data_IF_270657671878
#
_entry.id   IF_270657671878
#
_cell.length_a   1.000
_cell.length_b   1.000
_cell.length_c   1.000
_cell.angle_alpha   90.00
_cell.angle_beta   90.00
_cell.angle_gamma   90.00
#
_symmetry.space_group_name_H-M   'P 1'
#
loop_
_entity.id
_entity.type
_entity.pdbx_description
1 polymer ?
#
# COMPACT_ATOMS: atom_id res chain seq x y z
N UNK A 1 10.04 -9.35 -15.98
CA UNK A 1 10.40 -8.12 -16.04
C UNK A 1 8.80 -7.06 -15.02
N UNK A 2 8.58 -7.69 -14.48
CA UNK A 2 7.13 -7.03 -13.97
C UNK A 2 7.62 -6.58 -12.72
N UNK A 3 8.45 -7.13 -12.50
CA UNK A 3 8.46 -7.09 -10.37
C UNK A 3 9.25 -6.00 -9.55
N UNK A 4 10.64 -5.85 -10.60
CA UNK A 4 11.24 -4.20 -10.38
C UNK A 4 10.45 -2.90 -10.51
N UNK A 5 9.32 -2.91 -10.90
CA UNK A 5 8.44 -2.07 -11.36
C UNK A 5 7.39 -2.08 -9.97
N UNK A 6 6.79 -3.37 -9.81
CA UNK A 6 6.22 -3.01 -8.52
C UNK A 6 6.87 -2.60 -7.31
N UNK A 7 8.31 -3.34 -6.75
CA UNK A 7 9.02 -2.77 -6.10
C UNK A 7 8.76 -1.66 -5.54
N UNK A 8 9.78 -0.79 -7.37
CA UNK A 8 9.79 0.70 -7.15
C UNK A 8 8.70 1.88 -6.74
N UNK A 9 7.41 0.83 -7.14
CA UNK A 9 6.32 1.50 -7.22
C UNK A 9 6.10 1.82 -5.28
N UNK A 10 6.30 0.51 -4.94
CA UNK A 10 5.71 0.53 -3.45
C UNK A 10 6.96 1.58 -2.49
N UNK A 11 7.99 1.50 -2.68
CA UNK A 11 8.82 2.75 -2.01
C UNK A 11 8.73 3.95 -1.89
N UNK A 12 8.20 3.89 -3.42
CA UNK A 12 7.52 5.66 -3.43
C UNK A 12 6.26 5.88 -2.95
N UNK A 13 5.07 4.74 -2.62
CA UNK A 13 4.12 5.13 -1.62
C UNK A 13 4.12 4.65 -0.16
N UNK A 14 5.23 4.41 0.31
CA UNK A 14 5.69 4.23 1.57
C UNK A 14 6.48 5.28 1.80
N UNK A 15 6.96 5.98 0.97
CA UNK A 15 8.24 7.27 1.51
C UNK A 15 7.20 8.94 1.25
N UNK A 16 5.84 8.42 0.84
CA UNK A 16 5.03 9.00 0.88
C UNK A 16 4.24 9.28 2.13
N UNK A 17 3.91 7.70 2.63
CA UNK A 17 3.63 8.09 4.29
C UNK A 17 4.44 8.02 5.26
N UNK A 18 5.75 8.72 4.72
CA UNK A 18 7.10 8.66 5.80
C UNK A 18 7.64 7.79 6.22
N UNK A 19 8.01 6.50 5.48
CA UNK A 19 8.34 5.07 5.92
C UNK A 19 9.61 5.18 5.18
N UNK A 20 10.99 5.26 5.84
CA UNK A 20 12.68 5.44 5.39
C UNK A 20 12.87 4.13 4.42
N UNK A 21 13.41 4.17 3.20
CA UNK A 21 13.74 2.90 3.26
C UNK A 21 14.62 2.27 3.77
N UNK A 22 15.06 1.14 4.39
CA UNK A 22 16.07 0.53 5.23
C UNK A 22 16.40 -0.69 4.89
N UNK A 23 18.46 -0.64 4.17
CA UNK A 23 18.82 -1.80 3.78
C UNK A 23 19.03 -2.70 5.03
N UNK A 24 18.23 -3.74 5.01
CA UNK A 24 18.62 -4.82 5.82
C UNK A 24 19.66 -6.23 5.66
N UNK A 25 20.57 -6.85 6.14
CA UNK A 25 21.06 -7.80 6.09
C UNK A 25 20.75 -9.09 6.78
N UNK A 26 20.23 -10.05 6.15
CA UNK A 26 19.86 -11.39 7.03
C UNK A 26 21.10 -12.27 6.73
N UNK A 27 21.01 -12.75 8.12
CA UNK A 27 21.60 -14.25 8.26
C UNK A 27 21.28 -15.25 7.50
N UNK A 28 21.89 -16.47 7.19
CA UNK A 28 21.76 -17.69 6.61
C UNK A 28 20.26 -17.81 6.53
N UNK A 29 19.78 -18.61 7.92
CA UNK A 29 18.89 -19.26 8.12
C UNK A 29 17.95 -18.58 8.41
N UNK A 30 17.89 -16.55 8.89
CA UNK A 30 16.94 -15.84 8.36
C UNK A 30 16.30 -15.72 7.00
N UNK A 31 17.33 -16.10 5.79
CA UNK A 31 16.86 -16.05 4.34
C UNK A 31 16.34 -17.49 4.18
N UNK A 32 16.64 -18.24 4.54
CA UNK A 32 15.90 -19.74 4.53
C UNK A 32 14.28 -19.64 4.59
N UNK A 33 14.32 -18.97 5.74
CA UNK A 33 12.89 -19.08 6.75
C UNK A 33 12.12 -17.76 6.00
N UNK A 34 12.93 -16.88 5.09
CA UNK A 34 11.79 -16.07 4.47
C UNK A 34 11.77 -16.13 3.25
N UNK A 35 12.27 -17.54 2.50
CA UNK A 35 12.02 -17.89 1.42
C UNK A 35 10.79 -19.22 1.76
N UNK A 36 10.82 -19.75 2.74
CA UNK A 36 9.41 -20.51 3.39
C UNK A 36 8.36 -19.79 3.56
N UNK A 37 8.35 -18.63 3.96
CA UNK A 37 7.06 -17.85 4.05
C UNK A 37 6.89 -16.97 2.92
N UNK A 38 7.78 -16.70 2.09
CA UNK A 38 7.68 -16.42 0.51
C UNK A 38 6.66 -17.78 -0.65
N UNK A 39 6.94 -19.00 0.11
CA UNK A 39 6.57 -20.06 -0.59
C UNK A 39 4.90 -20.32 -0.37
N UNK A 40 5.19 -20.63 1.16
CA UNK A 40 3.84 -20.67 1.29
C UNK A 40 2.47 -20.33 1.32
N UNK A 41 2.77 -18.70 1.52
CA UNK A 41 1.56 -17.42 1.26
C UNK A 41 2.02 -16.90 -0.21
N UNK A 42 2.82 -17.28 -1.14
CA UNK A 42 2.55 -17.00 -2.39
C UNK A 42 2.78 -15.19 -2.24
N UNK A 43 3.38 -14.68 -1.70
CA UNK A 43 3.95 -13.44 -1.52
C UNK A 43 5.33 -12.87 -1.45
N UNK A 44 5.40 -11.88 -1.86
CA UNK A 44 6.89 -11.32 -2.27
C UNK A 44 7.55 -11.07 -1.13
N UNK A 45 9.04 -11.21 -1.65
CA UNK A 45 10.07 -11.10 -0.25
C UNK A 45 9.75 -9.77 0.97
N UNK A 46 9.46 -8.78 -0.18
CA UNK A 46 9.21 -7.41 0.85
C UNK A 46 7.98 -7.59 1.98
N UNK A 47 6.98 -8.55 1.37
CA UNK A 47 5.32 -8.82 2.17
C UNK A 47 5.76 -9.95 3.26
N UNK A 48 6.55 -10.59 2.69
CA UNK A 48 7.10 -11.80 4.03
C UNK A 48 8.11 -11.12 5.09
N UNK A 49 9.12 -10.08 4.75
CA UNK A 49 9.39 -9.23 5.49
C UNK A 49 8.41 -8.28 6.51
N UNK A 50 7.26 -7.25 5.87
CA UNK A 50 6.64 -6.59 6.20
C UNK A 50 5.92 -7.16 7.47
N UNK A 51 4.92 -8.58 7.40
CA UNK A 51 4.49 -9.20 8.12
C UNK A 51 5.39 -9.89 9.27
N UNK A 52 6.59 -10.66 8.86
CA UNK A 52 7.70 -11.17 10.07
C UNK A 52 7.90 -9.51 11.04
N UNK A 53 7.70 -8.65 10.65
CA UNK A 53 8.18 -7.29 11.79
C UNK A 53 6.52 -7.30 12.31
N UNK A 54 5.60 -7.10 11.47
CA UNK A 54 4.22 -7.05 12.44
C UNK A 54 4.11 -7.97 13.13
N UNK A 55 4.78 -9.69 13.36
CA UNK A 55 4.40 -10.05 13.71
C UNK A 55 5.27 -10.13 14.88
N UNK A 56 6.68 -10.06 15.08
CA UNK A 56 7.49 -9.61 16.08
C UNK A 56 7.09 -7.89 16.73
N UNK A 57 6.39 -7.08 16.32
CA UNK A 57 5.85 -6.20 17.20
C UNK A 57 4.99 -6.37 17.91
N UNK A 58 4.15 -7.25 17.50
CA UNK A 58 2.98 -7.80 18.22
C UNK A 58 3.62 -8.63 18.77
N UNK A 59 4.59 -8.88 19.08
CA UNK A 59 5.12 -9.82 20.10
C UNK A 59 5.83 -9.51 20.87
N UNK A 60 6.40 -8.37 20.72
CA UNK A 60 7.80 -7.31 21.71
C UNK A 60 7.57 -7.84 23.06
N UNK A 61 6.64 -7.63 23.91
CA UNK A 61 5.99 -7.86 25.02
C UNK A 61 6.66 -9.22 25.83
N UNK A 62 7.01 -10.12 24.75
CA UNK A 62 7.14 -11.55 25.05
C UNK A 62 8.52 -12.24 25.01
N UNK A 63 9.34 -10.56 24.46
CA UNK A 63 10.79 -10.66 24.69
C UNK A 63 11.92 -10.37 25.67
N UNK A 64 11.31 -10.56 26.79
CA UNK A 64 11.90 -10.56 27.62
C UNK A 64 12.65 -12.70 27.97
N UNK A 65 13.39 -12.73 27.00
CA UNK A 65 14.67 -13.71 27.01
C UNK A 65 15.70 -13.46 26.49
N UNK A 66 16.36 -12.60 26.49
CA UNK A 66 17.70 -12.32 26.49
C UNK A 66 18.92 -13.31 26.95
N UNK A 67 18.50 -14.23 26.57
CA UNK A 67 20.10 -15.41 26.92
C UNK A 67 19.58 -16.40 25.67
N UNK A 68 19.99 -16.86 24.75
CA UNK A 68 19.11 -18.12 24.05
C UNK A 68 19.42 -18.50 22.80
N UNK A 69 20.24 -17.35 22.36
CA UNK A 69 20.79 -17.75 20.33
C UNK A 69 22.21 -18.59 20.60
N UNK A 70 22.34 -19.09 21.54
CA UNK A 70 23.41 -20.39 20.95
C UNK A 70 22.90 -21.70 20.49
N UNK A 71 23.70 -21.95 19.16
CA UNK A 71 23.34 -22.57 18.22
C UNK A 71 23.53 -24.50 18.51
N UNK A 72 22.72 -25.43 18.90
CA UNK A 72 22.79 -26.55 18.85
C UNK A 72 22.02 -26.85 20.69
N UNK A 73 20.95 -27.74 20.09
CA UNK A 73 20.44 -29.01 21.13
C UNK A 73 19.10 -28.99 20.30
N UNK A 74 18.74 -30.41 20.61
CA UNK A 74 17.55 -30.77 20.29
C UNK A 74 16.64 -30.50 20.79
N UNK A 75 15.63 -29.43 20.39
CA UNK A 75 14.10 -28.82 20.92
C UNK A 75 13.30 -29.57 20.22
N UNK A 76 12.60 -30.91 20.39
CA UNK A 76 11.32 -31.31 20.58
C UNK A 76 10.55 -30.90 20.99
N UNK A 77 9.92 -30.06 20.11
CA UNK A 77 9.00 -28.93 21.01
C UNK A 77 7.84 -30.06 21.84
N UNK A 78 7.29 -29.69 23.38
CA UNK A 78 6.22 -30.65 24.03
C UNK A 78 5.31 -30.73 23.32
N UNK A 79 4.81 -31.50 22.23
CA UNK A 79 3.73 -31.86 21.74
C UNK A 79 2.77 -32.65 22.83
N UNK A 80 2.71 -32.62 24.42
CA UNK A 80 1.76 -32.82 25.43
C UNK A 80 0.44 -31.81 25.33
N UNK A 81 0.86 -30.45 25.16
CA UNK A 81 0.06 -29.33 25.43
C UNK A 81 -0.84 -29.55 24.20
N UNK A 82 -0.46 -29.89 23.07
CA UNK A 82 -1.07 -29.90 21.86
C UNK A 82 -2.21 -31.08 21.59
N UNK A 83 -1.77 -32.33 22.25
CA UNK A 83 -2.28 -33.17 22.05
C UNK A 83 -3.33 -33.64 23.06
N UNK A 84 -3.13 -32.81 24.25
CA UNK A 84 -4.01 -32.54 24.98
C UNK A 84 -5.78 -31.91 24.54
N UNK A 85 -5.46 -31.02 23.73
CA UNK A 85 -6.05 -29.97 23.03
C UNK A 85 -6.71 -31.00 21.95
N UNK A 86 -6.19 -31.68 21.68
CA UNK A 86 -6.67 -32.63 20.29
C UNK A 86 -7.62 -33.43 20.83
N UNK A 87 -7.00 -34.25 21.81
CA UNK A 87 -8.08 -35.39 22.38
C UNK A 87 -9.11 -34.27 22.97
N UNK A 88 -9.21 -33.31 23.14
CA UNK A 88 -10.09 -32.34 24.00
C UNK A 88 -11.24 -32.57 23.07
N UNK A 89 -10.64 -32.00 21.49
CA UNK A 89 -11.77 -31.63 20.36
C UNK A 89 -12.40 -32.93 20.03
N UNK A 90 -11.27 -34.03 19.93
CA UNK A 90 -12.72 -35.43 19.26
C UNK A 90 -13.47 -35.74 20.97
N UNK A 91 -13.33 -35.49 21.99
CA UNK A 91 -14.50 -35.87 22.93
C UNK A 91 -15.39 -35.01 22.78
N UNK A 92 -15.11 -33.79 22.20
CA UNK A 92 -16.07 -32.88 21.86
C UNK A 92 -17.08 -33.49 20.55
N UNK A 93 -16.05 -33.66 19.68
CA UNK A 93 -16.86 -34.15 18.16
C UNK A 93 -17.53 -35.47 18.72
N UNK A 94 -17.27 -36.25 19.47
CA UNK A 94 -17.98 -37.40 19.45
C UNK A 94 -19.35 -37.20 19.99
N UNK A 95 -19.55 -36.28 20.90
CA UNK A 95 -20.63 -35.55 21.62
C UNK A 95 -21.62 -35.15 20.58
N UNK A 96 -21.40 -34.94 19.08
CA UNK A 96 -22.00 -33.95 18.30
C UNK A 96 -22.54 -34.76 17.56
N UNK A 97 -21.86 -36.00 17.11
CA UNK A 97 -22.43 -37.44 16.60
C UNK A 97 -23.77 -38.16 17.35
N UNK A 98 -23.94 -37.79 18.30
CA UNK A 98 -24.99 -38.58 18.93
C UNK A 98 -26.52 -37.89 18.88
N UNK A 99 -26.87 -37.21 17.77
CA UNK A 99 -28.19 -36.70 18.12
C UNK A 99 -28.55 -36.58 16.51
N UNK A 100 -30.11 -37.49 15.81
CA UNK A 100 -30.00 -37.69 14.27
C UNK A 100 -31.39 -36.51 14.25
N UNK A 101 -31.59 -35.79 13.00
CA UNK A 101 -32.05 -34.87 12.23
C UNK A 101 -33.63 -34.94 12.20
N UNK A 102 -34.34 -34.44 12.68
CA UNK A 102 -35.76 -34.08 12.42
C UNK A 102 -35.87 -32.51 12.40
N UNK A 103 -35.98 -31.91 10.70
CA UNK A 103 -36.89 -32.09 9.82
C UNK A 103 -38.38 -31.49 10.15
N UNK A 104 -38.28 -30.48 9.14
CA UNK A 104 -39.61 -30.17 9.18
C UNK A 104 -39.60 -28.21 8.30
N UNK A 105 -39.60 -27.59 7.25
CA UNK A 105 -41.34 -27.21 6.96
C UNK A 105 -41.38 -25.92 7.27
N UNK A 106 -41.54 -24.84 6.91
CA UNK A 106 -41.79 -24.24 5.33
C UNK A 106 -42.13 -22.83 5.31
N UNK A 107 -42.24 -22.04 4.49
CA UNK A 107 -42.42 -20.69 3.90
C UNK A 107 -41.80 -19.70 2.83
N UNK A 108 -41.81 -20.00 1.89
CA UNK A 108 -42.97 -19.17 1.12
C UNK A 108 -42.02 -17.32 1.12
N UNK A 109 -41.47 -17.30 -0.04
CA UNK A 109 -41.96 -16.93 -1.59
C UNK A 109 -42.21 -15.27 -1.53
N UNK A 110 -41.90 -14.24 -2.42
CA UNK A 110 -41.93 -13.16 -2.94
C UNK A 110 -40.71 -12.63 -3.81
N UNK A 111 -41.32 -12.83 -5.13
CA UNK A 111 -40.54 -12.23 -6.62
C UNK A 111 -39.89 -10.77 -6.17
N UNK A 112 -39.49 -10.90 -6.82
CA UNK A 112 -38.44 -9.41 -7.95
C UNK A 112 -38.80 -8.47 -8.48
N UNK A 113 -39.06 -7.10 -8.13
CA UNK A 113 -39.23 -6.06 -9.30
C UNK A 113 -38.99 -4.46 -8.51
N UNK A 114 -38.10 -3.80 -8.95
CA UNK A 114 -38.47 -2.36 -8.99
C UNK A 114 -37.16 -1.90 -9.79
N UNK A 115 -37.59 -1.79 -11.20
CA UNK A 115 -36.46 -1.14 -11.90
C UNK A 115 -36.24 0.50 -11.36
N UNK A 116 -35.42 0.91 -11.72
CA UNK A 116 -35.39 2.73 -11.63
C UNK A 116 -33.35 2.73 -12.45
N UNK A 117 -33.44 3.02 -13.84
CA UNK A 117 -32.43 4.03 -14.53
C UNK A 117 -31.21 4.39 -13.86
N UNK A 118 -30.67 4.92 -14.79
CA UNK A 118 -29.14 5.14 -15.11
C UNK A 118 -28.67 6.26 -14.96
N UNK A 119 -28.27 7.15 -13.85
CA UNK A 119 -27.44 8.37 -13.43
C UNK A 119 -26.38 8.61 -14.38
N UNK A 120 -26.50 9.23 -15.48
CA UNK A 120 -25.20 10.15 -16.32
C UNK A 120 -25.25 11.07 -15.41
N UNK A 121 -23.68 11.57 -15.63
CA UNK A 121 -23.61 13.26 -15.05
C UNK A 121 -23.86 13.62 -13.91
N UNK A 122 -22.77 14.00 -13.45
CA UNK A 122 -22.71 15.34 -12.39
C UNK A 122 -21.00 15.45 -12.09
N UNK A 123 -19.77 15.94 -12.68
CA UNK A 123 -18.87 17.02 -12.37
C UNK A 123 -18.50 17.22 -11.21
N UNK A 124 -17.37 16.77 -11.71
CA UNK A 124 -15.99 16.53 -10.81
C UNK A 124 -15.65 18.32 -10.49
N UNK A 125 -15.71 18.81 -11.19
CA UNK A 125 -15.45 20.39 -11.62
C UNK A 125 -15.77 20.94 -9.79
N UNK A 126 -14.43 20.53 -8.77
CA UNK A 126 -14.37 20.66 -7.58
C UNK A 126 -13.10 20.84 -7.19
N UNK A 127 -12.64 21.05 -8.21
CA UNK A 127 -11.11 21.10 -7.44
C UNK A 127 -10.48 22.63 -8.67
N UNK A 128 -11.33 23.67 -8.73
CA UNK A 128 -10.94 24.48 -9.22
C UNK A 128 -9.91 25.31 -8.32
N UNK A 129 -8.56 25.22 -8.68
CA UNK A 129 -7.84 25.87 -8.40
C UNK A 129 -7.92 27.22 -7.59
N UNK A 130 -8.05 27.14 -6.37
CA UNK A 130 -7.17 28.29 -5.17
C UNK A 130 -6.64 29.51 -5.90
N UNK A 131 -5.80 29.91 -7.05
CA UNK A 131 -4.95 30.55 -7.37
C UNK A 131 -5.92 31.28 -8.48
N UNK A 132 -5.72 32.70 -8.53
CA UNK A 132 -6.27 33.67 -9.37
C UNK A 132 -5.74 32.97 -10.59
N UNK A 133 -6.16 33.75 -11.49
CA UNK A 133 -6.11 32.79 -12.99
C UNK A 133 -4.34 33.53 -13.81
N UNK A 134 -4.18 34.59 -13.28
CA UNK A 134 -2.87 34.96 -13.68
C UNK A 134 -1.39 35.18 -12.66
N UNK A 135 -1.95 33.52 -11.71
CA UNK A 135 -0.95 33.35 -10.67
C UNK A 135 -1.02 31.90 -11.00
N UNK A 136 -2.02 31.49 -12.00
CA UNK A 136 -2.22 30.25 -12.54
C UNK A 136 -1.34 29.96 -14.21
N UNK A 137 -1.50 30.73 -14.65
CA UNK A 137 -0.84 31.25 -16.21
C UNK A 137 0.56 31.62 -15.90
N UNK A 138 0.72 32.12 -14.87
CA UNK A 138 2.37 32.61 -14.31
C UNK A 138 3.14 30.86 -13.89
N UNK A 139 2.16 30.20 -13.38
CA UNK A 139 3.23 29.35 -12.78
C UNK A 139 2.78 28.06 -14.26
N UNK A 140 2.25 27.98 -14.88
CA UNK A 140 2.22 27.07 -16.32
C UNK A 140 3.67 27.59 -16.79
N UNK A 141 3.56 29.03 -17.25
CA UNK A 141 4.51 29.53 -17.57
C UNK A 141 5.99 29.45 -17.03
N UNK A 142 6.14 29.16 -15.87
CA UNK A 142 7.45 28.63 -15.04
C UNK A 142 7.22 26.78 -15.38
N UNK A 143 6.33 26.00 -15.33
CA UNK A 143 6.50 24.94 -15.39
C UNK A 143 7.07 24.29 -16.74
N UNK A 144 6.56 25.28 -17.72
CA UNK A 144 6.76 24.68 -19.13
C UNK A 144 8.38 25.50 -19.37
N UNK A 145 8.67 26.30 -18.63
CA UNK A 145 10.33 27.00 -18.95
C UNK A 145 11.21 26.14 -18.53
N UNK A 146 10.49 25.16 -17.61
CA UNK A 146 11.44 24.18 -16.36
C UNK A 146 11.41 22.89 -17.01
N UNK A 147 10.23 22.68 -17.27
CA UNK A 147 10.75 21.40 -18.15
C UNK A 147 10.90 21.29 -19.87
N UNK A 148 11.05 22.52 -20.34
CA UNK A 148 11.51 22.77 -21.07
C UNK A 148 13.28 22.54 -21.16
N UNK A 149 14.01 23.05 -20.37
CA UNK A 149 15.23 23.21 -19.85
C UNK A 149 15.83 21.93 -19.13
N UNK A 150 14.97 21.23 -18.23
CA UNK A 150 15.36 19.83 -17.82
C UNK A 150 14.67 18.49 -18.51
N UNK A 151 14.26 18.83 -19.22
CA UNK A 151 12.95 17.85 -19.90
C UNK A 151 11.83 17.42 -19.42
N UNK A 152 11.19 17.11 -20.45
CA UNK A 152 9.73 16.57 -19.79
C UNK A 152 9.34 16.02 -18.39
N UNK A 153 10.70 14.98 -17.92
CA UNK A 153 10.17 13.96 -17.03
C UNK A 153 10.81 14.44 -15.89
N UNK A 154 11.31 16.04 -15.62
CA UNK A 154 11.64 16.51 -14.39
C UNK A 154 10.42 15.97 -13.34
N UNK A 155 11.24 15.82 -12.24
CA UNK A 155 10.42 15.28 -10.81
C UNK A 155 9.46 16.52 -10.62
N UNK A 156 8.01 16.06 -10.40
CA UNK A 156 7.32 17.29 -9.71
C UNK A 156 7.56 17.86 -8.16
N UNK A 157 8.51 17.30 -7.65
CA UNK A 157 9.21 17.84 -6.03
C UNK A 157 10.00 18.78 -6.41
N UNK A 158 10.92 18.64 -7.72
CA UNK A 158 12.00 19.21 -8.11
C UNK A 158 11.47 20.98 -8.90
N UNK A 159 10.07 20.81 -9.13
CA UNK A 159 9.47 21.56 -10.03
C UNK A 159 9.07 22.44 -9.10
N UNK A 160 8.36 21.65 -7.50
CA UNK A 160 7.89 22.63 -6.44
C UNK A 160 8.79 23.09 -5.79
N UNK A 161 10.34 22.65 -5.53
CA UNK A 161 11.40 23.42 -4.98
C UNK A 161 11.70 24.24 -5.24
N UNK A 162 12.09 24.09 -7.25
CA UNK A 162 11.99 25.59 -7.80
C UNK A 162 11.04 26.92 -7.88
N UNK A 163 9.95 26.26 -7.93
CA UNK A 163 8.83 27.56 -8.00
C UNK A 163 8.92 27.95 -6.55
N UNK A 164 9.32 27.61 -5.33
CA UNK A 164 9.41 28.19 -4.10
C UNK A 164 10.54 29.22 -3.96
N UNK A 165 11.87 28.57 -4.50
CA UNK A 165 13.00 29.54 -4.35
C UNK A 165 12.77 30.52 -5.49
N UNK A 166 12.19 30.11 -6.46
CA UNK A 166 11.73 31.49 -7.51
C UNK A 166 10.66 32.30 -6.71
N UNK A 167 10.21 32.32 -5.81
CA UNK A 167 9.19 33.05 -5.59
C UNK A 167 7.78 33.07 -6.23
N UNK A 168 7.63 31.97 -7.47
CA UNK A 168 6.22 31.95 -7.91
C UNK A 168 5.13 31.48 -6.75
N UNK A 169 3.88 31.97 -7.14
CA UNK A 169 2.76 31.87 -6.51
C UNK A 169 2.67 30.30 -6.29
N UNK A 170 2.49 29.40 -5.51
CA UNK A 170 2.09 28.01 -5.63
C UNK A 170 1.13 27.71 -4.49
N UNK A 171 0.53 26.38 -4.69
CA UNK A 171 -0.24 25.96 -3.75
C UNK A 171 1.08 25.69 -2.61
N UNK A 172 -0.03 25.29 -1.24
CA UNK A 172 0.87 25.20 0.06
C UNK A 172 1.32 24.05 0.54
N UNK A 173 0.88 23.14 -0.33
CA UNK A 173 1.43 21.59 -0.49
C UNK A 173 2.12 21.00 -1.71
N UNK A 174 2.51 19.75 -1.92
CA UNK A 174 2.97 19.29 -3.30
C UNK A 174 1.87 18.87 -4.02
N UNK A 175 1.07 17.97 -3.11
CA UNK A 175 0.32 16.93 -4.21
C UNK A 175 -0.87 18.13 -4.85
N UNK A 176 -1.01 19.15 -4.02
CA UNK A 176 -2.40 20.33 -4.51
C UNK A 176 -1.01 20.89 -5.66
N UNK A 177 0.31 21.55 -5.73
CA UNK A 177 1.07 21.39 -7.13
C UNK A 177 0.95 20.18 -7.84
N UNK A 178 1.34 19.25 -7.64
CA UNK A 178 0.95 17.90 -8.19
C UNK A 178 -0.17 17.39 -9.28
N UNK A 179 -1.07 17.81 -8.35
CA UNK A 179 -2.38 18.14 -9.31
C UNK A 179 -2.94 18.94 -9.97
N UNK A 180 -2.11 20.35 -10.06
CA UNK A 180 -1.97 21.61 -10.61
C UNK A 180 -1.39 20.81 -11.97
N UNK A 181 -0.50 20.25 -11.88
CA UNK A 181 0.61 20.20 -13.12
C UNK A 181 0.02 19.21 -14.16
N UNK A 182 -0.96 18.29 -13.16
CA UNK A 182 -1.51 17.12 -13.99
C UNK A 182 -2.49 18.09 -14.87
N UNK A 183 -3.52 18.69 -13.93
CA UNK A 183 -4.53 19.36 -14.86
C UNK A 183 -4.03 20.32 -15.90
N UNK A 184 -3.33 20.85 -15.81
CA UNK A 184 -2.54 21.72 -16.99
C UNK A 184 -1.23 21.06 -17.74
N UNK A 185 -0.95 19.74 -17.76
CA UNK A 185 -0.10 19.45 -18.92
C UNK A 185 -0.52 19.49 -20.37
N UNK A 186 -1.65 19.81 -21.17
CA UNK A 186 -1.57 20.35 -22.04
C UNK A 186 -1.43 21.91 -22.89
N UNK A 187 -1.67 22.80 -21.82
CA UNK A 187 -1.32 23.85 -21.65
C UNK A 187 0.61 23.86 -21.22
N UNK A 188 1.18 23.23 -20.44
CA UNK A 188 1.85 23.44 -20.41
C UNK A 188 3.19 23.05 -21.86
N UNK A 189 2.53 21.91 -22.24
CA UNK A 189 3.34 21.11 -23.44
C UNK A 189 2.87 22.25 -24.89
N UNK A 190 2.14 23.23 -24.60
CA UNK A 190 1.78 24.04 -25.74
C UNK A 190 3.17 25.14 -25.11
N UNK A 191 2.49 25.34 -24.58
CA UNK A 191 4.10 26.89 -24.24
C UNK A 191 5.11 26.15 -24.61
N UNK A 192 5.61 25.01 -24.12
CA UNK A 192 6.75 24.70 -24.35
C UNK A 192 7.41 24.42 -25.34
N UNK A 193 6.26 24.10 -26.52
CA UNK A 193 6.07 24.77 -28.36
C UNK A 193 6.76 25.79 -28.34
N UNK A 194 6.20 26.88 -27.82
CA UNK A 194 6.78 28.33 -28.17
C UNK A 194 8.01 28.86 -27.76
N UNK A 195 8.43 27.79 -27.01
CA UNK A 195 9.87 28.15 -26.34
C UNK A 195 10.93 27.80 -27.72
N UNK A 196 10.72 27.46 -28.72
CA UNK A 196 11.25 26.20 -29.87
C UNK A 196 11.91 27.34 -31.17
#
# INVERSE_FOLDING_TARGET
MIEKSRATRWRATLVAQGGKPVGVTLTPGATSALEAIQARYNVSQREAISRALEFAAAHMGQAEAGEGFCLGGDHRPDLAPVLARLAELERRMGMIEAKPPVSGQTGQTGQPEFALEPAAAESQTGLASTMPGEAADRLVEFSARRMWEFGERVARTKLYELARQEGVVIHDTLHEYSAFVSLNMDRIRERMRDFK
#
